data_IF_132256284190
#
_entry.id   IF_132256284190
#
_cell.length_a   1.000
_cell.length_b   1.000
_cell.length_c   1.000
_cell.angle_alpha   90.00
_cell.angle_beta   90.00
_cell.angle_gamma   90.00
#
_symmetry.space_group_name_H-M   'P 1'
#
loop_
_entity.id
_entity.type
_entity.pdbx_description
1 polymer ?
#
# COMPACT_ATOMS: atom_id res chain seq x y z
N UNK A 1 -11.07 -25.19 -62.04
CA UNK A 1 -11.63 -24.51 -61.20
C UNK A 1 -10.76 -24.41 -59.95
N UNK A 2 -10.10 -23.65 -59.66
CA UNK A 2 -8.47 -23.53 -58.75
C UNK A 2 -9.32 -22.84 -57.49
N UNK A 3 -9.57 -23.40 -56.51
CA UNK A 3 -9.87 -22.52 -55.26
C UNK A 3 -8.30 -22.64 -54.63
N UNK A 4 -8.92 -21.00 -53.94
CA UNK A 4 -6.90 -20.61 -53.86
C UNK A 4 -7.70 -20.39 -51.68
N UNK A 5 -6.76 -21.03 -51.20
CA UNK A 5 -6.33 -21.64 -49.67
C UNK A 5 -6.06 -19.97 -48.98
N UNK A 6 -6.77 -18.96 -48.63
CA UNK A 6 -6.10 -18.15 -48.15
C UNK A 6 -5.84 -18.26 -46.55
N UNK A 7 -4.65 -18.14 -46.14
CA UNK A 7 -4.08 -18.84 -44.49
C UNK A 7 -4.18 -17.49 -44.20
N UNK A 8 -4.75 -17.38 -43.22
CA UNK A 8 -4.73 -16.04 -42.34
C UNK A 8 -3.64 -16.57 -41.67
N UNK A 9 -2.97 -15.48 -41.74
CA UNK A 9 -2.09 -15.49 -40.33
C UNK A 9 -2.14 -14.68 -39.38
N UNK A 10 -2.78 -15.22 -38.51
CA UNK A 10 -3.08 -14.39 -37.00
C UNK A 10 -1.91 -14.52 -36.47
N UNK A 11 -1.11 -13.20 -36.19
CA UNK A 11 -0.27 -12.10 -35.71
C UNK A 11 -0.78 -12.34 -33.99
N UNK A 12 -0.13 -13.51 -33.00
CA UNK A 12 -0.40 -13.19 -32.04
C UNK A 12 0.58 -12.05 -31.59
N UNK A 13 0.16 -10.97 -31.43
CA UNK A 13 1.37 -9.93 -30.27
C UNK A 13 1.06 -10.09 -28.92
N UNK A 14 2.01 -10.67 -28.71
CA UNK A 14 2.77 -11.06 -27.36
C UNK A 14 2.76 -9.66 -26.46
N UNK A 15 1.91 -9.15 -25.72
CA UNK A 15 1.77 -8.15 -25.28
C UNK A 15 2.76 -7.97 -24.18
N UNK A 16 3.94 -8.32 -24.11
CA UNK A 16 5.24 -8.03 -23.44
C UNK A 16 5.06 -6.79 -22.54
N UNK A 17 3.85 -6.84 -21.45
CA UNK A 17 3.79 -6.14 -20.12
C UNK A 17 4.97 -5.96 -19.56
N UNK A 18 6.15 -5.15 -19.89
CA UNK A 18 7.23 -4.93 -19.52
C UNK A 18 6.59 -4.44 -17.93
N UNK A 19 6.85 -5.03 -17.21
CA UNK A 19 6.67 -4.69 -15.65
C UNK A 19 7.71 -3.67 -15.16
N UNK A 20 7.29 -2.14 -15.73
CA UNK A 20 8.14 -1.03 -15.28
C UNK A 20 8.68 -1.35 -13.92
N UNK A 21 9.58 -1.37 -13.74
CA UNK A 21 9.87 -0.77 -11.91
C UNK A 21 9.17 0.53 -10.98
N UNK A 22 8.85 0.53 -10.44
CA UNK A 22 7.99 1.43 -9.81
C UNK A 22 9.39 2.38 -8.49
N UNK A 23 9.84 3.53 -9.19
CA UNK A 23 11.05 3.49 -8.19
C UNK A 23 10.07 4.49 -6.95
N UNK A 24 10.49 4.84 -6.14
CA UNK A 24 9.88 5.46 -5.16
C UNK A 24 10.77 6.64 -5.15
N UNK A 25 10.51 7.81 -4.18
CA UNK A 25 11.10 9.50 -3.94
C UNK A 25 12.64 9.25 -3.47
N UNK A 26 13.49 9.84 -3.79
CA UNK A 26 14.79 9.83 -3.23
C UNK A 26 14.40 10.04 -1.49
N UNK A 27 15.31 9.70 -0.66
CA UNK A 27 15.15 10.14 0.85
C UNK A 27 16.64 10.56 0.87
N UNK A 28 16.61 11.12 2.14
CA UNK A 28 18.24 11.53 2.43
C UNK A 28 18.60 11.13 4.40
N UNK A 29 17.15 10.75 4.84
CA UNK A 29 17.68 11.04 6.03
C UNK A 29 18.19 9.13 6.39
N UNK A 30 18.49 9.39 8.02
CA UNK A 30 18.64 7.72 8.76
C UNK A 30 17.37 7.57 10.44
N UNK A 31 16.12 7.61 10.13
CA UNK A 31 15.38 7.51 11.11
C UNK A 31 13.86 6.55 10.90
N UNK A 32 14.21 5.68 11.32
CA UNK A 32 13.18 3.96 11.42
C UNK A 32 11.54 4.70 11.63
N UNK A 33 11.64 6.15 11.95
CA UNK A 33 10.24 6.51 12.33
C UNK A 33 9.56 7.89 12.06
N UNK A 34 11.02 8.11 10.61
CA UNK A 34 10.16 8.98 9.42
C UNK A 34 9.68 8.25 8.12
N UNK A 35 8.81 7.96 7.87
CA UNK A 35 8.59 7.79 7.05
C UNK A 35 8.70 8.15 5.41
N UNK A 36 8.85 9.42 5.51
CA UNK A 36 8.74 10.36 4.84
C UNK A 36 9.91 10.83 3.90
N UNK A 37 11.04 10.45 4.70
CA UNK A 37 12.34 10.89 4.09
C UNK A 37 13.56 9.91 5.41
N UNK A 38 13.22 9.26 6.36
CA UNK A 38 14.43 8.66 7.56
C UNK A 38 14.50 7.10 6.51
N UNK A 39 14.02 6.64 5.46
CA UNK A 39 14.26 5.18 5.36
C UNK A 39 13.57 5.26 3.36
N UNK A 40 14.08 4.96 2.45
CA UNK A 40 13.27 4.36 1.40
C UNK A 40 12.56 2.44 1.40
N UNK A 41 11.71 2.52 0.76
CA UNK A 41 11.01 1.56 0.43
C UNK A 41 9.16 1.18 1.49
N UNK A 42 8.68 0.49 1.44
CA UNK A 42 7.41 0.74 1.93
C UNK A 42 7.04 -0.82 2.27
N UNK A 43 6.56 -1.08 3.62
CA UNK A 43 6.53 -2.14 4.50
C UNK A 43 5.79 -3.22 4.09
N UNK A 44 5.96 -4.11 3.72
CA UNK A 44 5.03 -5.28 2.98
C UNK A 44 5.19 -5.44 1.35
N UNK A 45 6.22 -4.34 0.83
CA UNK A 45 6.20 -4.44 -0.59
C UNK A 45 7.66 -4.84 -0.95
N UNK A 46 8.23 -5.64 -1.12
CA UNK A 46 9.84 -6.25 -1.50
C UNK A 46 10.25 -5.51 -2.62
N UNK A 47 11.17 -4.76 -2.00
CA UNK A 47 12.82 -4.48 -3.21
C UNK A 47 12.74 -5.25 -4.10
N UNK A 48 13.01 -4.06 -5.34
CA UNK A 48 13.31 -5.27 -6.38
C UNK A 48 14.83 -3.92 -7.26
N UNK A 49 14.65 -2.88 -6.37
CA UNK A 49 15.75 -2.45 -7.26
C UNK A 49 16.28 -1.11 -6.08
N UNK A 50 18.08 -0.89 -6.10
CA UNK A 50 18.08 -0.31 -4.87
C UNK A 50 19.35 0.86 -5.85
N UNK A 51 19.32 2.34 -5.54
CA UNK A 51 19.73 3.27 -5.85
C UNK A 51 20.83 4.04 -4.93
N UNK A 52 22.00 4.78 -4.86
CA UNK A 52 22.66 5.25 -3.82
C UNK A 52 23.01 6.07 -4.68
N UNK A 53 23.29 7.68 -3.82
CA UNK A 53 24.20 8.59 -4.49
C UNK A 53 25.93 8.54 -3.99
N UNK A 54 26.45 9.01 -4.21
CA UNK A 54 28.31 9.60 -4.03
C UNK A 54 28.92 8.48 -4.59
N UNK A 55 28.82 7.83 -5.80
CA UNK A 55 29.77 7.02 -6.76
C UNK A 55 30.26 6.10 -5.95
N UNK A 56 29.81 5.39 -4.73
CA UNK A 56 30.12 4.12 -4.02
C UNK A 56 30.10 3.34 -4.47
N UNK A 57 30.76 1.94 -4.66
CA UNK A 57 30.34 0.77 -5.18
C UNK A 57 28.69 0.07 -4.51
N UNK A 58 28.07 -0.49 -4.59
CA UNK A 58 26.81 -0.97 -3.83
C UNK A 58 26.28 -2.30 -5.09
N UNK A 59 25.59 -3.49 -4.17
CA UNK A 59 24.74 -4.25 -5.33
C UNK A 59 24.16 -5.03 -4.30
N UNK A 60 23.24 -5.99 -4.75
CA UNK A 60 21.89 -6.55 -3.96
C UNK A 60 22.01 -7.96 -4.41
N UNK A 61 21.88 -8.85 -3.38
CA UNK A 61 21.68 -10.29 -3.65
C UNK A 61 20.22 -10.50 -3.92
N UNK A 62 19.54 -11.01 -5.14
CA UNK A 62 18.27 -12.05 -5.32
C UNK A 62 17.61 -12.76 -4.81
N UNK A 63 16.85 -12.59 -3.91
CA UNK A 63 15.95 -14.04 -3.01
C UNK A 63 16.09 -15.61 -4.50
N UNK A 64 16.75 -16.17 -3.54
CA UNK A 64 16.97 -17.49 -4.34
C UNK A 64 17.85 -17.56 -5.72
N UNK A 65 18.32 -16.61 -6.03
CA UNK A 65 19.22 -16.00 -6.74
C UNK A 65 20.83 -15.66 -5.98
N UNK A 66 21.63 -15.18 -7.16
CA UNK A 66 22.92 -14.53 -6.83
C UNK A 66 23.08 -13.19 -6.29
N UNK A 67 23.97 -12.73 -6.15
CA UNK A 67 24.53 -11.39 -5.82
C UNK A 67 24.83 -10.83 -7.38
N UNK A 68 24.13 -9.18 -7.74
CA UNK A 68 24.36 -9.31 -8.75
C UNK A 68 25.33 -8.65 -8.90
N UNK A 69 25.84 -7.81 -10.35
CA UNK A 69 27.41 -7.40 -10.67
C UNK A 69 27.11 -5.75 -9.12
N UNK A 70 28.64 -5.24 -9.15
CA UNK A 70 28.41 -4.01 -8.37
C UNK A 70 28.34 -2.74 -9.34
N UNK A 71 27.25 -1.61 -9.05
CA UNK A 71 27.44 -0.15 -9.74
C UNK A 71 27.44 0.61 -8.59
N UNK A 72 28.04 1.63 -9.48
CA UNK A 72 28.08 2.84 -8.66
C UNK A 72 27.44 4.05 -9.14
N UNK A 73 26.45 4.21 -9.63
CA UNK A 73 25.38 5.16 -10.35
C UNK A 73 24.27 5.21 -9.48
N UNK A 74 23.68 6.85 -9.66
CA UNK A 74 21.90 7.01 -8.99
C UNK A 74 20.84 7.24 -10.49
N UNK A 75 21.16 6.42 -10.88
CA UNK A 75 20.02 6.54 -12.54
C UNK A 75 18.99 5.86 -12.43
N UNK A 76 18.11 5.92 -12.47
CA UNK A 76 17.07 4.66 -12.16
C UNK A 76 16.62 4.41 -13.61
N UNK A 77 17.28 5.41 -14.58
CA UNK A 77 17.54 4.76 -16.42
C UNK A 77 18.12 3.91 -16.67
N UNK A 78 19.55 4.29 -16.37
CA UNK A 78 20.92 3.32 -16.60
C UNK A 78 20.52 2.02 -15.73
N UNK A 79 20.25 0.96 -16.46
CA UNK A 79 19.98 -0.28 -15.72
C UNK A 79 21.69 -1.07 -15.71
N UNK A 80 22.51 -0.37 -16.12
CA UNK A 80 23.79 -0.85 -16.30
C UNK A 80 24.48 -0.84 -15.03
N UNK A 81 24.54 0.47 -14.57
CA UNK A 81 25.22 1.17 -14.00
C UNK A 81 24.64 2.37 -12.95
N UNK A 82 23.52 2.66 -13.23
CA UNK A 82 22.51 3.40 -12.52
C UNK A 82 21.94 2.76 -11.26
N UNK A 83 21.50 1.79 -11.23
CA UNK A 83 21.27 1.10 -9.71
C UNK A 83 21.73 -0.55 -9.70
N UNK A 84 21.20 -1.28 -8.82
CA UNK A 84 21.52 -2.59 -8.70
C UNK A 84 20.54 -2.74 -8.27
N UNK A 85 19.59 -3.97 -9.12
CA UNK A 85 18.32 -4.62 -9.16
C UNK A 85 18.35 -5.04 -10.89
N UNK A 86 17.62 -6.01 -10.93
CA UNK A 86 17.02 -6.54 -11.90
C UNK A 86 15.14 -7.08 -12.34
N UNK A 87 14.54 -6.26 -11.31
CA UNK A 87 13.10 -6.60 -11.00
C UNK A 87 12.66 -7.90 -10.08
N UNK A 88 13.75 -8.53 -10.11
CA UNK A 88 13.47 -9.55 -8.95
C UNK A 88 13.76 -9.18 -7.54
N UNK A 89 12.83 -10.00 -6.71
CA UNK A 89 12.94 -9.66 -5.20
C UNK A 89 14.49 -9.71 -4.79
N UNK A 90 14.64 -9.07 -4.08
CA UNK A 90 15.80 -8.59 -3.11
C UNK A 90 15.80 -9.06 -1.65
N UNK A 91 16.63 -9.70 -1.06
CA UNK A 91 16.76 -10.07 0.00
C UNK A 91 18.11 -9.96 1.01
N UNK A 92 19.05 -9.16 0.19
CA UNK A 92 20.33 -8.57 0.87
C UNK A 92 20.92 -7.25 0.39
N UNK A 93 21.84 -6.42 1.12
CA UNK A 93 22.27 -5.36 -0.30
C UNK A 93 23.66 -5.28 0.91
N UNK A 94 24.81 -5.15 -0.24
CA UNK A 94 26.27 -4.81 0.23
C UNK A 94 26.50 -3.14 -0.55
N UNK A 95 26.94 -2.27 0.58
CA UNK A 95 26.95 -0.71 0.16
C UNK A 95 28.74 -0.70 0.41
N UNK A 96 29.82 -0.04 0.20
CA UNK A 96 30.76 0.24 0.28
C UNK A 96 31.01 1.78 0.54
N UNK A 97 32.38 1.90 1.27
CA UNK A 97 32.61 3.25 1.96
C UNK A 97 32.17 3.41 3.19
N UNK A 98 32.25 2.49 4.36
CA UNK A 98 32.24 2.56 5.79
C UNK A 98 31.34 3.33 6.23
N UNK A 99 30.34 3.40 5.44
CA UNK A 99 28.61 4.08 6.38
C UNK A 99 27.98 2.86 6.81
N UNK A 100 27.47 3.64 7.67
CA UNK A 100 26.30 2.48 8.42
C UNK A 100 25.22 2.18 7.16
N UNK A 101 24.66 1.80 6.89
CA UNK A 101 23.40 1.45 6.77
C UNK A 101 22.61 -0.29 7.06
N UNK A 102 21.72 -0.50 6.97
CA UNK A 102 20.72 -1.39 7.43
C UNK A 102 19.07 -1.35 6.65
N UNK A 103 18.08 -2.63 6.22
CA UNK A 103 17.21 -3.28 6.37
C UNK A 103 15.90 -3.51 7.08
N UNK A 104 15.02 -3.50 6.70
CA UNK A 104 13.63 -4.26 7.14
C UNK A 104 13.32 -5.08 6.43
N UNK A 105 13.33 -6.59 7.21
CA UNK A 105 13.06 -7.66 6.62
C UNK A 105 11.27 -7.93 6.72
N UNK A 106 11.13 -8.16 5.45
CA UNK A 106 9.27 -8.14 5.13
C UNK A 106 9.03 -9.13 6.37
N UNK A 107 7.91 -8.48 7.04
CA UNK A 107 7.16 -9.12 7.87
C UNK A 107 7.58 -9.36 8.61
N UNK A 108 8.98 -9.20 9.18
CA UNK A 108 9.80 -8.74 10.41
C UNK A 108 10.35 -7.44 10.95
N UNK A 109 11.77 -7.21 11.28
CA UNK A 109 11.55 -6.23 12.02
C UNK A 109 12.92 -5.50 10.99
N UNK A 110 13.56 -4.26 11.44
CA UNK A 110 15.04 -3.85 11.00
C UNK A 110 15.89 -4.54 11.81
N UNK A 111 17.00 -4.84 10.80
CA UNK A 111 18.37 -5.47 11.33
C UNK A 111 19.15 -4.87 12.01
N UNK A 112 20.33 -5.13 12.25
CA UNK A 112 21.03 -4.39 13.20
C UNK A 112 22.05 -3.86 12.08
N UNK A 113 22.58 -2.71 12.00
CA UNK A 113 23.18 -1.82 10.52
C UNK A 113 24.65 -2.35 11.07
N UNK A 114 25.35 -2.49 9.45
CA UNK A 114 26.33 -2.57 9.06
C UNK A 114 26.69 -1.96 8.58
N UNK A 115 28.44 -1.82 8.54
CA UNK A 115 29.17 -0.71 7.46
C UNK A 115 30.23 -1.35 6.63
N UNK A 116 30.05 -2.87 6.09
CA UNK A 116 31.17 -3.64 5.96
C UNK A 116 30.28 -3.69 3.84
N UNK A 117 31.56 -4.09 3.00
CA UNK A 117 31.15 -4.53 1.95
C UNK A 117 31.84 -5.77 1.29
N UNK A 118 31.18 -6.77 2.38
CA UNK A 118 31.87 -8.10 1.99
C UNK A 118 30.91 -9.01 1.81
N UNK A 119 30.14 -9.69 1.05
CA UNK A 119 28.93 -10.28 0.24
C UNK A 119 29.63 -11.71 1.07
N UNK A 120 30.52 -12.61 1.56
CA UNK A 120 30.78 -13.59 2.40
C UNK A 120 30.86 -13.63 3.87
N UNK A 121 30.43 -11.99 4.62
CA UNK A 121 30.34 -11.65 5.55
C UNK A 121 29.04 -11.75 6.06
N UNK A 122 28.14 -12.39 6.73
CA UNK A 122 26.69 -12.25 7.10
C UNK A 122 26.67 -10.51 8.38
N UNK A 123 27.68 -10.97 9.52
CA UNK A 123 28.05 -10.24 10.56
C UNK A 123 28.04 -8.56 10.46
N UNK A 124 28.66 -8.05 9.18
CA UNK A 124 29.11 -7.37 8.94
C UNK A 124 29.34 -6.42 7.50
N UNK A 125 29.07 -7.92 6.59
CA UNK A 125 29.55 -7.24 5.14
C UNK A 125 28.34 -7.07 4.29
N UNK A 126 26.85 -7.48 4.40
CA UNK A 126 25.96 -7.02 4.35
C UNK A 126 24.98 -7.05 5.24
N UNK A 127 23.81 -6.15 4.64
CA UNK A 127 22.51 -5.89 5.31
C UNK A 127 21.63 -7.40 4.33
N UNK A 128 20.34 -8.00 5.58
CA UNK A 128 20.28 -8.78 5.24
C UNK A 128 19.85 -9.90 5.51
N UNK A 129 18.47 -11.65 5.07
CA UNK A 129 18.81 -12.43 5.98
C UNK A 129 18.54 -13.05 4.05
N UNK A 130 19.67 -14.17 3.80
CA UNK A 130 19.55 -14.42 2.59
C UNK A 130 18.10 -15.43 2.54
N UNK A 131 17.19 -15.32 1.67
CA UNK A 131 15.53 -16.15 1.56
C UNK A 131 14.44 -15.25 2.56
N UNK A 132 15.16 -14.20 2.84
CA UNK A 132 14.13 -13.27 3.15
C UNK A 132 14.02 -11.51 2.46
N UNK A 133 12.87 -11.68 2.07
CA UNK A 133 12.59 -10.70 1.39
C UNK A 133 12.72 -9.63 2.26
N UNK A 134 13.62 -7.81 1.85
CA UNK A 134 13.51 -7.12 2.44
C UNK A 134 12.69 -5.85 1.82
N UNK A 135 12.11 -5.18 2.25
CA UNK A 135 10.89 -4.18 1.93
C UNK A 135 11.21 -2.37 2.55
N UNK A 136 12.42 -2.29 3.59
CA UNK A 136 12.70 -1.13 3.70
C UNK A 136 14.80 -1.21 3.59
N UNK A 137 14.89 0.23 3.64
CA UNK A 137 16.48 0.25 3.82
C UNK A 137 17.05 1.91 4.42
N UNK A 138 17.65 2.00 4.80
CA UNK A 138 18.39 3.23 5.22
C UNK A 138 20.08 3.24 5.46
N UNK A 139 20.36 4.59 4.57
CA UNK A 139 21.86 4.73 4.82
C UNK A 139 22.13 6.03 5.43
N UNK A 140 23.01 5.62 5.93
CA UNK A 140 23.22 7.44 6.60
C UNK A 140 24.26 7.99 6.19
N UNK A 141 24.40 9.11 5.77
CA UNK A 141 24.79 9.96 5.33
C UNK A 141 24.35 9.93 3.45
N UNK A 142 23.22 9.67 3.04
CA UNK A 142 23.59 9.49 1.28
C UNK A 142 22.02 9.80 0.98
N UNK A 143 22.01 10.05 -0.35
CA UNK A 143 20.83 10.35 -0.37
C UNK A 143 20.33 8.72 -1.30
N UNK A 144 19.60 8.10 -1.75
CA UNK A 144 19.01 6.77 -2.15
C UNK A 144 17.57 6.41 -2.25
N UNK A 145 17.17 5.31 -3.02
CA UNK A 145 15.89 5.14 -3.52
C UNK A 145 16.13 3.58 -3.53
N UNK A 146 14.57 3.48 -3.56
CA UNK A 146 14.58 2.05 -4.25
C UNK A 146 13.48 1.71 -5.06
N UNK A 147 13.49 0.94 -6.06
CA UNK A 147 12.03 0.03 -6.64
C UNK A 147 11.45 -0.92 -6.16
N UNK A 148 10.38 -0.98 -5.67
CA UNK A 148 9.10 -1.63 -5.33
C UNK A 148 8.80 -2.78 -6.14
N UNK A 149 8.63 -4.17 -6.26
CA UNK A 149 7.46 -4.79 -6.54
C UNK A 149 5.94 -4.75 -6.59
N UNK A 150 5.57 -4.87 -7.78
CA UNK A 150 4.28 -4.69 -7.95
C UNK A 150 3.79 -5.52 -6.59
N UNK A 151 3.24 -5.30 -5.65
CA UNK A 151 2.31 -6.18 -5.15
C UNK A 151 1.18 -7.21 -5.50
N UNK A 152 2.38 -8.59 -5.53
CA UNK A 152 1.20 -9.61 -5.93
C UNK A 152 0.06 -10.37 -4.22
N UNK A 153 -0.78 -9.67 -5.10
CA UNK A 153 -2.40 -10.23 -3.95
C UNK A 153 -2.27 -11.51 -3.04
N UNK A 154 -1.14 -11.64 -2.08
CA UNK A 154 -0.89 -12.74 -0.99
C UNK A 154 -0.51 -12.00 -0.14
N UNK A 155 -1.53 -12.56 0.96
CA UNK A 155 -1.65 -12.14 2.31
C UNK A 155 -0.25 -11.69 3.23
N UNK A 156 -0.23 -10.84 3.77
CA UNK A 156 0.61 -9.94 4.76
C UNK A 156 0.98 -8.61 4.98
N UNK A 157 -0.23 -7.87 5.03
CA UNK A 157 0.13 -6.24 4.94
C UNK A 157 0.66 -5.86 6.35
N UNK A 158 1.49 -5.20 6.27
CA UNK A 158 2.08 -4.39 7.00
C UNK A 158 1.67 -3.18 6.91
N UNK A 159 1.10 -2.02 7.32
CA UNK A 159 0.67 -0.41 7.26
C UNK A 159 2.35 0.45 6.91
N UNK A 160 2.56 0.99 6.06
CA UNK A 160 2.88 2.33 5.90
C UNK A 160 1.58 2.81 5.40
N UNK A 161 1.22 4.28 5.50
CA UNK A 161 0.22 4.91 4.39
C UNK A 161 0.73 5.40 3.29
N UNK A 162 -0.10 4.33 2.57
CA UNK A 162 -0.24 4.81 0.76
C UNK A 162 -0.44 6.05 0.86
N UNK A 163 -0.03 6.60 -0.38
CA UNK A 163 -0.56 7.95 -0.94
C UNK A 163 -2.42 8.09 -0.71
N UNK A 164 -2.58 9.07 0.02
CA UNK A 164 -3.93 9.32 0.03
C UNK A 164 -4.71 8.52 -1.16
N UNK A 165 -4.50 9.29 -2.34
CA UNK A 165 -4.65 9.00 -3.54
C UNK A 165 -4.45 7.33 -4.22
N UNK A 166 -3.74 6.75 -3.61
CA UNK A 166 -3.46 5.17 -3.43
C UNK A 166 -4.36 4.41 -3.23
N UNK A 167 -4.52 4.92 -1.63
CA UNK A 167 -5.42 4.24 -0.62
C UNK A 167 -6.76 4.12 -1.17
N UNK A 168 -7.00 5.33 -1.64
CA UNK A 168 -8.88 5.82 -1.85
C UNK A 168 -8.74 4.50 -3.53
N UNK A 169 -7.92 4.75 -3.97
CA UNK A 169 -7.82 4.10 -5.35
C UNK A 169 -8.09 1.98 -4.89
N UNK A 170 -6.95 2.05 -4.05
CA UNK A 170 -7.71 0.66 -3.77
C UNK A 170 -8.89 0.01 -2.79
N UNK A 171 -9.49 1.02 -2.27
CA UNK A 171 -10.69 1.04 -1.90
C UNK A 171 -11.57 1.32 -2.36
N UNK A 172 -11.42 2.06 -3.93
CA UNK A 172 -12.61 2.23 -5.13
C UNK A 172 -12.73 1.35 -6.05
N UNK A 173 -11.48 0.22 -5.97
CA UNK A 173 -11.26 -0.50 -7.06
C UNK A 173 -11.83 -2.18 -6.36
N UNK A 174 -11.55 -2.19 -4.73
CA UNK A 174 -12.04 -3.08 -4.41
C UNK A 174 -13.99 -3.44 -4.61
N UNK A 175 -14.15 -2.17 -4.24
CA UNK A 175 -16.08 -2.12 -4.05
C UNK A 175 -16.43 -1.92 -5.30
N UNK A 176 -15.49 -1.41 -6.03
CA UNK A 176 -16.25 -1.69 -7.50
C UNK A 176 -16.52 -2.66 -8.29
N UNK A 177 -15.12 -3.94 -8.23
CA UNK A 177 -15.10 -5.00 -8.32
C UNK A 177 -16.40 -5.67 -7.16
N UNK A 178 -17.14 -5.21 -6.09
CA UNK A 178 -17.90 -5.97 -5.70
C UNK A 178 -19.37 -5.33 -6.31
N UNK A 179 -19.41 -4.95 -7.15
CA UNK A 179 -20.55 -4.07 -8.32
C UNK A 179 -21.49 -3.10 -7.38
N UNK A 180 -20.50 -2.11 -6.35
CA UNK A 180 -21.10 -0.91 -5.87
C UNK A 180 -21.38 -0.06 -6.78
N UNK A 181 -22.44 0.74 -6.56
CA UNK A 181 -22.17 1.85 -7.95
C UNK A 181 -21.31 3.17 -7.47
N UNK A 182 -20.50 3.53 -8.38
CA UNK A 182 -19.59 4.96 -8.00
C UNK A 182 -19.78 5.70 -7.23
N UNK A 183 -21.34 6.29 -7.04
CA UNK A 183 -21.58 7.29 -6.04
C UNK A 183 -22.03 7.27 -4.55
N UNK A 184 -22.21 5.38 -4.34
CA UNK A 184 -21.88 4.84 -2.99
C UNK A 184 -20.60 5.07 -2.64
N UNK A 185 -19.49 4.43 -3.78
CA UNK A 185 -18.20 4.55 -3.05
C UNK A 185 -17.63 5.80 -2.60
N UNK A 186 -18.46 6.42 -3.69
CA UNK A 186 -17.98 7.79 -3.39
C UNK A 186 -17.93 8.64 -2.19
N UNK A 187 -19.17 8.27 -1.39
CA UNK A 187 -20.27 8.65 -0.19
C UNK A 187 -19.62 8.03 0.58
N UNK A 188 -18.62 6.58 0.44
CA UNK A 188 -17.61 5.70 1.56
C UNK A 188 -16.50 6.66 1.60
N UNK A 189 -16.10 6.84 0.86
CA UNK A 189 -14.84 7.66 0.57
C UNK A 189 -14.80 8.70 1.28
N UNK A 190 -15.26 9.93 1.32
CA UNK A 190 -16.18 11.01 1.54
C UNK A 190 -15.66 10.82 3.56
N UNK A 191 -16.33 9.57 3.84
CA UNK A 191 -16.35 9.24 5.00
C UNK A 191 -15.45 8.90 5.85
N UNK A 192 -14.40 7.76 5.26
CA UNK A 192 -12.97 7.18 5.40
C UNK A 192 -12.26 8.39 5.79
N UNK A 193 -12.10 9.29 4.98
CA UNK A 193 -11.25 10.63 4.59
C UNK A 193 -10.95 11.28 6.14
N UNK A 194 -12.69 11.68 6.55
CA UNK A 194 -12.61 12.28 7.87
C UNK A 194 -12.69 11.15 9.10
N UNK A 195 -13.04 10.32 8.94
CA UNK A 195 -12.57 9.33 10.32
C UNK A 195 -10.91 8.74 9.94
N UNK A 196 -10.24 9.17 9.37
CA UNK A 196 -8.86 8.52 9.11
C UNK A 196 -7.80 10.39 9.59
N UNK A 197 -8.32 11.34 9.72
CA UNK A 197 -7.52 12.95 9.50
C UNK A 197 -7.25 12.55 8.66
N UNK A 198 -8.21 12.65 7.48
CA UNK A 198 -7.85 13.01 5.93
C UNK A 198 -6.57 11.98 5.63
N UNK A 199 -5.73 10.65 6.09
CA UNK A 199 -5.04 9.91 6.22
C UNK A 199 -4.97 8.95 5.19
N UNK A 200 -6.36 7.91 5.13
CA UNK A 200 -6.60 6.69 4.48
C UNK A 200 -5.72 5.53 5.31
N UNK A 201 -4.99 6.03 6.26
CA UNK A 201 -4.48 5.19 7.37
C UNK A 201 -5.25 4.02 7.86
N UNK A 202 -4.87 2.50 7.61
CA UNK A 202 -6.08 1.85 8.24
C UNK A 202 -5.34 1.14 9.39
N UNK A 203 -4.05 1.76 10.06
CA UNK A 203 -3.53 1.66 11.00
C UNK A 203 -3.68 2.81 12.26
N UNK A 204 -4.70 3.36 12.14
CA UNK A 204 -5.28 4.64 12.64
C UNK A 204 -6.16 4.30 13.95
N UNK A 205 -5.48 5.10 15.34
CA UNK A 205 -6.70 4.71 16.82
C UNK A 205 -6.88 6.38 16.63
N UNK A 206 -8.26 5.94 17.24
CA UNK A 206 -9.20 7.53 17.76
C UNK A 206 -8.13 7.97 19.31
N UNK A 207 -8.45 9.15 18.90
CA UNK A 207 -7.17 10.53 19.76
C UNK A 207 -7.82 10.22 20.93
N UNK A 208 -9.32 9.91 21.48
CA UNK A 208 -10.21 10.33 22.41
C UNK A 208 -10.20 8.94 23.49
N UNK A 209 -9.26 8.03 23.07
CA UNK A 209 -9.65 6.74 24.04
C UNK A 209 -10.49 6.03 24.10
N UNK A 210 -11.65 6.39 23.30
CA UNK A 210 -12.68 5.57 22.99
C UNK A 210 -12.79 4.19 22.32
N UNK A 211 -11.09 3.72 21.86
CA UNK A 211 -11.15 2.82 21.43
C UNK A 211 -11.23 2.80 19.68
N UNK A 212 -11.82 3.49 19.17
CA UNK A 212 -11.68 3.41 17.65
C UNK A 212 -10.18 3.02 17.10
N UNK A 213 -10.74 2.32 15.49
CA UNK A 213 -9.78 1.85 14.99
C UNK A 213 -10.34 1.89 13.79
N UNK A 214 -8.96 2.00 12.69
CA UNK A 214 -9.40 1.54 11.35
C UNK A 214 -9.85 2.93 10.67
N UNK A 215 -10.30 2.22 8.87
CA UNK A 215 -11.31 3.16 8.44
C UNK A 215 -12.28 3.56 8.95
N UNK A 216 -13.10 3.13 9.10
CA UNK A 216 -14.43 3.62 10.02
C UNK A 216 -14.10 3.87 11.19
N UNK A 217 -12.99 3.83 11.70
CA UNK A 217 -12.90 4.03 13.58
C UNK A 217 -14.14 2.93 13.97
N UNK A 218 -14.07 1.76 13.70
CA UNK A 218 -14.67 0.95 14.49
C UNK A 218 -14.31 0.69 16.13
N UNK A 219 -15.88 1.13 16.93
CA UNK A 219 -15.47 1.17 18.51
C UNK A 219 -16.66 -0.23 18.78
N UNK A 220 -15.77 -0.83 20.22
CA UNK A 220 -14.46 -0.88 20.43
C UNK A 220 -13.75 -1.44 19.01
N UNK A 221 -12.47 -1.38 18.64
CA UNK A 221 -11.23 -1.87 17.69
C UNK A 221 -11.40 -3.07 18.10
N UNK A 222 -11.68 -4.01 18.71
CA UNK A 222 -12.09 -5.70 18.81
C UNK A 222 -12.73 -5.97 17.75
N UNK A 223 -13.93 -5.31 17.26
CA UNK A 223 -14.77 -5.50 16.32
C UNK A 223 -14.27 -5.98 15.18
N UNK A 224 -12.98 -4.85 15.04
CA UNK A 224 -12.15 -5.11 13.44
C UNK A 224 -11.34 -6.46 13.70
N UNK A 225 -10.83 -6.16 14.78
CA UNK A 225 -9.35 -7.08 15.25
C UNK A 225 -9.68 -8.74 15.16
N UNK A 226 -10.75 -8.67 16.12
CA UNK A 226 -11.38 -10.54 16.40
C UNK A 226 -11.84 -10.91 15.10
N UNK A 227 -12.74 -10.16 14.82
CA UNK A 227 -12.94 -10.38 13.44
C UNK A 227 -12.24 -10.52 12.21
N UNK A 228 -11.01 -10.20 12.12
CA UNK A 228 -10.20 -10.27 11.46
C UNK A 228 -9.13 -11.82 11.53
N UNK A 229 -8.69 -11.23 13.20
CA UNK A 229 -7.83 -12.43 13.72
C UNK A 229 -9.04 -13.99 13.12
N UNK A 230 -9.90 -13.93 13.73
CA UNK A 230 -11.05 -15.49 13.48
C UNK A 230 -10.96 -15.91 12.15
N UNK A 231 -10.55 -14.97 11.12
CA UNK A 231 -10.63 -15.11 9.77
C UNK A 231 -9.11 -15.35 9.24
N UNK A 232 -8.15 -15.39 9.95
CA UNK A 232 -6.63 -15.71 9.50
C UNK A 232 -6.39 -13.85 8.41
N UNK A 233 -6.58 -13.00 8.94
CA UNK A 233 -6.39 -11.35 8.35
C UNK A 233 -5.79 -10.85 9.11
N UNK A 234 -4.58 -9.83 8.43
CA UNK A 234 -3.99 -8.75 9.17
C UNK A 234 -5.01 -7.42 9.32
N UNK A 235 -5.90 -7.42 10.15
CA UNK A 235 -6.53 -5.65 10.35
C UNK A 235 -5.96 -4.95 9.64
N UNK A 236 -4.63 -4.24 10.06
CA UNK A 236 -4.10 -3.22 9.57
C UNK A 236 -3.85 -3.27 8.18
N UNK A 237 -4.42 -3.36 7.24
CA UNK A 237 -4.67 -3.52 6.02
C UNK A 237 -6.00 -2.93 5.33
N UNK A 238 -5.80 -2.00 4.42
CA UNK A 238 -7.09 -1.50 3.47
C UNK A 238 -7.88 -2.72 3.06
N UNK A 239 -7.38 -3.43 2.44
CA UNK A 239 -8.23 -4.86 2.04
C UNK A 239 -8.39 -5.55 2.77
N UNK A 240 -8.22 -6.21 4.06
CA UNK A 240 -8.97 -6.64 5.39
C UNK A 240 -10.40 -5.23 5.75
N UNK A 241 -10.11 -4.40 6.14
CA UNK A 241 -11.06 -3.62 6.28
C UNK A 241 -11.93 -3.01 5.14
N UNK A 242 -11.71 -3.11 4.00
CA UNK A 242 -12.75 -3.43 2.72
C UNK A 242 -13.49 -4.36 2.94
N UNK A 243 -12.97 -5.73 3.00
CA UNK A 243 -13.07 -7.12 3.40
C UNK A 243 -14.61 -7.16 4.84
N UNK A 244 -13.97 -6.55 5.71
CA UNK A 244 -14.94 -6.44 7.12
C UNK A 244 -16.20 -5.42 6.47
N UNK A 245 -15.79 -4.22 6.03
CA UNK A 245 -16.93 -3.23 5.53
C UNK A 245 -18.57 -4.28 4.63
N UNK A 246 -17.25 -5.05 3.82
CA UNK A 246 -18.37 -6.03 2.43
C UNK A 246 -18.93 -7.11 3.61
N UNK A 247 -18.52 -7.51 4.45
CA UNK A 247 -18.99 -9.14 5.11
C UNK A 247 -19.94 -8.02 6.16
N UNK A 248 -19.93 -6.61 6.64
CA UNK A 248 -20.89 -6.20 7.16
C UNK A 248 -22.37 -6.18 6.54
N UNK A 249 -21.84 -5.34 5.07
CA UNK A 249 -23.03 -6.05 4.51
C UNK A 249 -23.65 -6.89 3.87
N UNK A 250 -23.25 -7.86 3.73
CA UNK A 250 -22.97 -9.66 2.97
C UNK A 250 -24.72 -9.91 4.73
N UNK A 251 -23.98 -9.98 5.70
CA UNK A 251 -24.69 -10.38 7.06
C UNK A 251 -25.56 -9.43 7.89
N UNK A 252 -25.86 -8.10 7.28
CA UNK A 252 -27.09 -7.35 7.48
C UNK A 252 -26.35 -6.58 9.03
N UNK A 253 -25.30 -6.15 9.11
CA UNK A 253 -24.89 -5.55 10.43
C UNK A 253 -24.07 -4.14 10.27
N UNK A 254 -23.84 -3.65 11.15
CA UNK A 254 -23.61 -2.29 11.64
C UNK A 254 -24.47 -1.18 10.80
N UNK A 255 -25.05 -1.51 9.18
CA UNK A 255 -25.57 -0.23 8.58
C UNK A 255 -27.41 -0.51 9.05
N UNK A 256 -28.05 0.46 9.79
CA UNK A 256 -29.49 0.66 10.26
C UNK A 256 -30.13 1.45 9.69
N UNK A 257 -30.86 1.49 8.94
CA UNK A 257 -31.63 3.07 8.46
C UNK A 257 -32.19 4.02 9.22
N UNK A 258 -32.01 5.20 9.25
CA UNK A 258 -32.29 6.11 9.92
C UNK A 258 -33.63 7.35 9.38
N UNK A 259 -34.03 7.97 10.37
CA UNK A 259 -35.11 9.56 9.85
C UNK A 259 -34.50 10.44 8.86
N UNK A 260 -32.69 10.20 8.84
CA UNK A 260 -32.62 10.94 8.01
C UNK A 260 -31.92 10.62 6.29
N UNK A 261 -31.95 8.91 6.81
CA UNK A 261 -31.57 8.18 5.38
C UNK A 261 -32.36 6.86 5.32
N UNK A 262 -33.37 6.57 4.50
CA UNK A 262 -34.32 5.54 4.42
C UNK A 262 -33.38 4.42 3.51
N UNK A 263 -32.54 4.37 3.22
CA UNK A 263 -31.66 3.44 2.21
C UNK A 263 -31.55 2.28 2.90
N UNK A 264 -31.82 1.00 2.50
CA UNK A 264 -31.02 -0.12 3.11
C UNK A 264 -29.84 -0.14 2.77
N UNK A 265 -28.85 -1.00 3.47
CA UNK A 265 -27.58 -0.76 2.93
C UNK A 265 -27.30 -1.70 1.11
N UNK A 266 -28.55 -2.72 1.28
CA UNK A 266 -28.76 -2.72 -0.42
C UNK A 266 -28.68 -1.80 -1.01
N UNK A 267 -29.71 -0.86 -1.08
CA UNK A 267 -30.50 0.10 -1.81
C UNK A 267 -28.91 0.87 -1.75
N UNK A 268 -27.90 1.24 -0.67
CA UNK A 268 -27.32 2.17 -0.67
C UNK A 268 -26.08 2.40 -1.39
N UNK A 269 -25.87 0.61 -1.52
CA UNK A 269 -24.71 0.30 -2.27
C UNK A 269 -24.47 0.43 -4.12
N UNK A 270 -25.79 0.47 -4.32
CA UNK A 270 -26.85 0.43 -6.08
C UNK A 270 -27.02 1.62 -5.82
N UNK A 271 -27.05 2.70 -4.87
CA UNK A 271 -27.77 3.93 -5.26
C UNK A 271 -27.04 4.93 -6.25
N UNK A 272 -27.32 5.72 -7.32
CA UNK A 272 -27.23 6.99 -7.59
C UNK A 272 -27.80 8.23 -7.61
N UNK A 273 -27.98 8.40 -6.71
CA UNK A 273 -27.94 9.39 -5.26
C UNK A 273 -26.92 10.38 -5.48
N UNK A 274 -26.51 11.60 -5.60
CA UNK A 274 -25.14 12.23 -5.34
C UNK A 274 -24.25 11.60 -4.07
N UNK A 275 -22.96 11.66 -4.37
CA UNK A 275 -22.05 11.72 -4.02
C UNK A 275 -21.94 12.22 -2.32
N UNK A 276 -22.44 13.64 -2.83
CA UNK A 276 -22.63 14.20 -1.07
C UNK A 276 -23.70 13.74 0.07
N UNK A 277 -25.23 13.29 -0.83
CA UNK A 277 -26.47 12.81 0.05
C UNK A 277 -25.66 11.16 0.38
N UNK A 278 -25.20 10.44 -0.46
CA UNK A 278 -24.54 8.88 0.40
C UNK A 278 -23.28 9.37 1.31
N UNK A 279 -22.70 10.23 1.35
CA UNK A 279 -21.66 10.17 2.32
C UNK A 279 -22.60 10.82 3.47
N UNK A 280 -23.60 11.53 3.59
CA UNK A 280 -24.33 11.71 4.88
C UNK A 280 -25.12 10.51 4.95
N UNK A 281 -25.87 9.65 4.22
CA UNK A 281 -26.55 9.11 4.37
C UNK A 281 -25.70 7.41 5.46
N UNK A 282 -24.89 7.56 4.87
CA UNK A 282 -23.63 6.50 5.18
C UNK A 282 -22.84 7.08 6.76
N UNK A 283 -23.14 7.83 6.70
CA UNK A 283 -22.39 8.37 8.26
C UNK A 283 -23.92 8.61 9.44
N UNK A 284 -25.14 8.76 8.80
CA UNK A 284 -25.99 8.51 9.84
C UNK A 284 -26.39 6.88 10.01
N UNK A 285 -26.31 5.81 9.11
CA UNK A 285 -26.76 4.53 9.08
C UNK A 285 -25.82 4.07 9.76
N UNK A 286 -24.15 3.99 9.52
CA UNK A 286 -23.01 3.18 9.45
C UNK A 286 -22.64 3.48 10.35
N UNK A 287 -21.74 4.33 10.68
CA UNK A 287 -21.24 5.52 11.37
C UNK A 287 -21.58 5.73 12.96
N UNK A 288 -23.12 6.73 12.35
CA UNK A 288 -23.58 7.52 13.38
C UNK A 288 -23.04 8.05 14.87
N UNK A 289 -21.64 9.12 14.37
CA UNK A 289 -21.35 9.84 15.36
C UNK A 289 -22.08 10.81 16.37
N UNK A 290 -21.75 11.52 16.93
CA UNK A 290 -22.42 12.33 17.91
C UNK A 290 -22.40 13.70 16.88
N UNK A 291 -23.66 14.49 16.41
CA UNK A 291 -23.96 15.05 15.68
C UNK A 291 -22.96 16.61 15.53
N UNK A 292 -22.96 16.69 17.00
CA UNK A 292 -22.05 18.37 16.99
C UNK A 292 -20.34 17.94 16.82
N UNK A 293 -19.99 16.91 16.25
CA UNK A 293 -18.63 16.61 15.54
C UNK A 293 -18.75 15.91 14.53
N UNK A 294 -19.78 15.85 13.76
CA UNK A 294 -19.96 14.47 11.93
C UNK A 294 -19.61 15.64 11.45
N UNK A 295 -19.11 16.55 11.62
CA UNK A 295 -18.37 16.94 10.10
C UNK A 295 -19.30 17.10 8.63
N UNK A 296 -20.36 17.00 8.44
CA UNK A 296 -21.30 16.73 7.64
C UNK A 296 -20.66 17.58 6.29
N UNK A 297 -20.23 18.70 6.70
CA UNK A 297 -20.57 19.60 5.10
C UNK A 297 -18.85 18.78 4.63
N UNK A 298 -17.70 18.62 5.22
CA UNK A 298 -16.66 18.24 4.59
C UNK A 298 -16.69 16.95 4.24
N UNK A 299 -17.70 15.85 5.24
CA UNK A 299 -18.07 14.48 4.40
C UNK A 299 -18.39 14.52 2.94
N UNK A 300 -19.32 15.43 2.59
CA UNK A 300 -20.13 16.19 1.43
C UNK A 300 -19.10 15.97 0.39
N UNK A 301 -18.00 16.94 0.82
CA UNK A 301 -17.24 17.68 -0.06
C UNK A 301 -16.53 16.80 -0.40
N UNK A 302 -15.90 15.81 0.46
CA UNK A 302 -14.76 14.89 -0.03
C UNK A 302 -15.88 13.94 -1.11
N UNK A 303 -16.82 13.23 -0.35
CA UNK A 303 -17.66 12.48 -1.32
C UNK A 303 -17.58 13.19 -2.50
N UNK A 304 -17.70 14.29 -2.67
CA UNK A 304 -18.11 15.16 -4.89
C UNK A 304 -16.57 15.03 -4.71
N UNK A 305 -15.04 15.51 -4.43
CA UNK A 305 -14.26 15.70 -4.33
C UNK A 305 -13.71 14.29 -4.92
N UNK A 306 -13.99 13.02 -4.39
CA UNK A 306 -13.70 11.59 -5.07
C UNK A 306 -14.52 10.97 -6.12
N UNK A 307 -15.46 11.84 -6.22
CA UNK A 307 -16.36 11.30 -7.43
C UNK A 307 -16.00 12.01 -8.71
N UNK A 308 -15.55 13.28 -8.27
CA UNK A 308 -14.65 13.98 -9.37
C UNK A 308 -13.31 13.72 -9.93
N UNK A 309 -12.71 12.70 -9.12
CA UNK A 309 -11.70 12.34 -9.58
C UNK A 309 -11.65 10.94 -10.19
N UNK A 310 -12.59 9.93 -10.11
CA UNK A 310 -12.35 8.86 -10.21
C UNK A 310 -13.42 8.78 -11.50
#
# INVERSE_FOLDING_TARGET
MKASSLIKYFLLAILVIETSQEWLPQVSGYNKNDANNGYAGIFGRPITGVRVSGGKAYRVHVKGGNWLPAVTGNNAKDSNNGYAGNGKIIDAVAISGGREYLVHVQGGSWLPPVKGYNINDSNNGYAGILGKPIDAIMIHGRTYAVSVGQGSSGGGGSSQPKSKTAAATEIYKFFKGKGWSKNAICGLLGNIEVETAYTFNPDIHAYNGDGGYGLLQWTPGSKLRDWAQNHGLNFKTINTQCRRIQYEYENGIQYYTSNYCSLTFRQYIKSNNSPASLAECFMHNYERPNLNYANIPTRRQKATDWCNYF
#
